data_IF_618485846261
#
_entry.id   IF_618485846261
#
_cell.length_a   1.000
_cell.length_b   1.000
_cell.length_c   1.000
_cell.angle_alpha   90.00
_cell.angle_beta   90.00
_cell.angle_gamma   90.00
#
_symmetry.space_group_name_H-M   'P 1'
#
loop_
_entity.id
_entity.type
_entity.pdbx_description
1 polymer ?
#
# COMPACT_ATOMS: atom_id res chain seq x y z
N UNK A 1 4.70 19.42 28.57
CA UNK A 1 5.97 19.39 27.52
C UNK A 1 6.31 18.45 27.08
N UNK A 2 6.52 17.72 25.77
CA UNK A 2 6.76 16.48 24.81
C UNK A 2 8.47 17.21 24.61
N UNK A 3 9.34 15.76 25.34
CA UNK A 3 10.58 16.07 25.35
C UNK A 3 10.92 15.97 23.73
N UNK A 4 12.93 16.80 23.28
CA UNK A 4 12.94 16.80 22.06
C UNK A 4 13.43 15.65 21.13
N UNK A 5 13.12 14.39 21.93
CA UNK A 5 13.04 12.84 21.54
C UNK A 5 11.97 12.51 20.65
N UNK A 6 10.83 12.97 20.91
CA UNK A 6 9.31 12.95 21.16
C UNK A 6 9.42 13.68 19.71
N UNK A 7 9.30 14.57 19.52
CA UNK A 7 9.51 15.87 18.15
C UNK A 7 10.25 14.75 17.02
N UNK A 8 11.96 14.71 17.33
CA UNK A 8 12.64 13.83 16.36
C UNK A 8 11.57 12.89 15.79
N UNK A 9 10.95 11.63 16.55
CA UNK A 9 10.27 10.75 16.68
C UNK A 9 9.00 11.24 15.51
N UNK A 10 8.34 11.98 16.14
CA UNK A 10 7.08 12.71 15.24
C UNK A 10 7.66 12.93 13.62
N UNK A 11 8.58 13.76 13.41
CA UNK A 11 9.05 14.01 12.37
C UNK A 11 9.58 13.34 11.39
N UNK A 12 10.08 12.17 11.40
CA UNK A 12 10.58 10.98 11.44
C UNK A 12 8.88 10.05 10.93
N UNK A 13 8.10 9.98 11.18
CA UNK A 13 7.16 9.32 11.17
C UNK A 13 5.87 9.72 10.22
N UNK A 14 6.45 11.40 10.05
CA UNK A 14 5.69 12.53 9.00
C UNK A 14 6.11 12.42 7.38
N UNK A 15 6.53 10.97 7.17
CA UNK A 15 6.86 10.81 5.63
C UNK A 15 5.91 10.88 4.93
N UNK A 16 5.34 11.58 4.10
CA UNK A 16 4.22 11.06 2.90
C UNK A 16 4.51 9.81 2.33
N UNK A 17 3.40 9.05 2.67
CA UNK A 17 3.78 7.62 1.71
C UNK A 17 4.02 8.13 0.50
N UNK A 18 4.57 7.28 -0.71
CA UNK A 18 4.79 6.90 -1.89
C UNK A 18 4.46 5.63 -2.02
N UNK A 19 3.29 5.84 -3.18
CA UNK A 19 2.80 4.48 -3.30
C UNK A 19 2.95 4.59 -5.01
N UNK A 20 2.94 3.43 -5.52
CA UNK A 20 3.35 2.94 -7.11
C UNK A 20 2.41 2.12 -7.50
N UNK A 21 2.12 1.95 -8.62
CA UNK A 21 1.12 0.78 -8.99
C UNK A 21 2.54 -0.08 -9.89
N UNK A 22 2.83 -1.09 -9.84
CA UNK A 22 3.44 -1.87 -10.13
C UNK A 22 3.76 -2.28 -11.84
N UNK A 23 1.86 -2.99 -11.28
CA UNK A 23 1.62 -3.54 -12.44
C UNK A 23 0.27 -3.98 -12.69
N UNK A 24 -0.87 -4.09 -13.41
CA UNK A 24 -1.97 -4.18 -13.56
C UNK A 24 -2.28 -5.33 -14.84
N UNK A 25 -2.91 -6.61 -14.57
CA UNK A 25 -3.31 -7.53 -14.99
C UNK A 25 -4.69 -7.95 -14.75
N UNK A 26 -5.27 -8.12 -16.40
CA UNK A 26 -7.12 -7.48 -16.74
C UNK A 26 -7.04 -9.11 -17.31
N UNK A 27 -8.42 -9.83 -17.21
CA UNK A 27 -8.84 -10.77 -17.71
C UNK A 27 -10.18 -11.46 -17.70
N UNK A 28 -10.57 -10.70 -18.28
CA UNK A 28 -12.23 -10.42 -18.53
C UNK A 28 -12.97 -9.54 -17.31
N UNK A 29 -13.47 -10.47 -16.11
CA UNK A 29 -14.13 -9.76 -15.02
C UNK A 29 -13.23 -10.34 -13.75
N UNK A 30 -11.88 -10.49 -13.80
CA UNK A 30 -10.72 -10.70 -12.80
C UNK A 30 -9.83 -9.88 -13.29
N UNK A 31 -8.78 -9.25 -12.00
CA UNK A 31 -7.41 -8.47 -12.25
C UNK A 31 -6.90 -8.98 -10.97
N UNK A 32 -5.66 -9.01 -11.59
CA UNK A 32 -4.58 -8.73 -10.90
C UNK A 32 -3.61 -7.95 -10.65
N UNK A 33 -3.38 -7.10 -9.44
CA UNK A 33 -2.60 -5.87 -9.20
C UNK A 33 -1.31 -5.83 -7.78
N UNK A 34 -0.09 -5.66 -8.21
CA UNK A 34 0.93 -5.58 -7.16
C UNK A 34 0.89 -3.38 -7.04
N UNK A 35 1.28 -3.39 -5.54
CA UNK A 35 1.18 -1.96 -5.62
C UNK A 35 2.82 -1.91 -4.96
N UNK A 36 3.47 -1.17 -5.13
CA UNK A 36 5.05 -0.91 -3.90
C UNK A 36 4.50 0.50 -2.92
N UNK A 37 4.81 0.51 -2.21
CA UNK A 37 4.85 1.67 -1.19
C UNK A 37 5.94 1.88 -0.32
N UNK A 38 6.49 2.68 0.08
CA UNK A 38 7.53 3.58 0.96
C UNK A 38 6.72 4.32 1.96
N UNK A 39 7.46 4.36 3.44
CA UNK A 39 6.82 5.16 4.30
C UNK A 39 5.80 5.34 5.04
N UNK A 40 4.80 4.31 4.09
CA UNK A 40 3.52 3.62 5.13
C UNK A 40 4.07 3.39 6.62
N UNK A 41 3.57 4.51 7.84
CA UNK A 41 4.10 4.43 9.17
C UNK A 41 5.22 4.20 9.57
N UNK A 42 6.45 4.53 8.56
CA UNK A 42 7.73 4.67 8.64
C UNK A 42 8.12 2.89 7.88
N UNK A 43 7.50 2.28 7.22
CA UNK A 43 7.19 1.00 6.80
C UNK A 43 7.47 0.88 4.92
N UNK A 44 7.66 -0.09 4.47
CA UNK A 44 7.45 -0.38 3.09
C UNK A 44 7.31 -1.38 2.58
N UNK A 45 6.02 -1.72 1.91
CA UNK A 45 5.35 -3.03 1.71
C UNK A 45 5.71 -3.00 -0.14
N UNK A 46 5.11 -4.46 -0.48
CA UNK A 46 4.90 -4.86 -1.54
C UNK A 46 3.47 -5.52 -1.29
N UNK A 47 2.54 -4.89 -2.04
CA UNK A 47 1.28 -5.09 -1.97
C UNK A 47 0.64 -5.98 -3.03
N UNK A 48 -0.11 -7.40 -3.16
CA UNK A 48 -0.62 -8.16 -4.31
C UNK A 48 -2.36 -7.91 -3.76
N UNK A 49 -2.87 -7.72 -5.31
CA UNK A 49 -3.91 -7.69 -5.03
C UNK A 49 -5.29 -8.59 -5.84
N UNK A 50 -5.87 -9.05 -5.30
CA UNK A 50 -6.94 -9.52 -7.12
C UNK A 50 -7.88 -9.32 -6.97
N UNK A 51 -9.00 -8.60 -8.11
CA UNK A 51 -9.64 -7.70 -7.95
C UNK A 51 -10.93 -8.53 -8.50
N UNK A 52 -11.83 -8.40 -8.40
CA UNK A 52 -13.52 -8.90 -9.07
C UNK A 52 -13.85 -7.93 -9.61
N UNK A 53 -14.58 -7.87 -11.37
CA UNK A 53 -15.77 -6.65 -11.13
C UNK A 53 -17.22 -7.38 -11.06
N UNK A 54 -17.71 -6.68 -10.02
CA UNK A 54 -18.94 -7.28 -9.43
C UNK A 54 -20.11 -5.93 -9.83
N UNK A 55 -21.32 -6.36 -10.43
CA UNK A 55 -22.48 -5.25 -11.22
C UNK A 55 -21.40 -3.89 -11.94
N UNK A 56 -20.63 -4.09 -12.59
CA UNK A 56 -19.68 -3.28 -13.59
C UNK A 56 -18.22 -2.83 -12.73
N UNK A 57 -18.27 -2.77 -11.64
CA UNK A 57 -17.26 -2.20 -10.22
C UNK A 57 -16.20 -3.09 -10.01
N UNK A 58 -14.75 -2.69 -9.89
CA UNK A 58 -13.63 -3.80 -9.84
C UNK A 58 -13.96 -2.94 -7.91
N UNK A 59 -13.76 -4.88 -7.78
CA UNK A 59 -13.49 -5.22 -6.15
C UNK A 59 -12.51 -5.49 -5.33
N UNK A 60 -11.31 -5.40 -4.70
CA UNK A 60 -10.69 -5.98 -3.98
C UNK A 60 -11.32 -6.79 -3.09
N UNK A 61 -11.03 -8.13 -3.59
CA UNK A 61 -11.56 -9.40 -3.14
C UNK A 61 -10.36 -10.38 -1.97
N UNK A 62 -9.04 -10.00 -2.07
CA UNK A 62 -7.85 -10.34 -1.22
C UNK A 62 -6.81 -9.38 -1.54
N UNK A 63 -6.11 -9.20 -0.54
CA UNK A 63 -5.15 -8.40 -0.55
C UNK A 63 -4.09 -9.59 0.36
N UNK A 64 -2.50 -9.37 -0.39
CA UNK A 64 -1.61 -9.85 0.22
C UNK A 64 -0.43 -9.05 0.89
N UNK A 65 0.75 -8.90 1.46
CA UNK A 65 1.64 -8.43 1.54
C UNK A 65 2.66 -8.94 2.23
N UNK A 66 3.97 -8.17 1.62
CA UNK A 66 5.66 -8.51 2.40
C UNK A 66 5.90 -6.93 2.62
N UNK A 67 6.41 -7.04 4.16
CA UNK A 67 7.29 -6.03 4.54
C UNK A 67 8.45 -6.33 4.20
N UNK A 68 8.84 -4.87 3.50
CA UNK A 68 10.09 -4.90 2.83
C UNK A 68 11.46 -4.50 3.95
N UNK A 69 11.29 -4.69 5.25
CA UNK A 69 11.73 -3.60 6.46
C UNK A 69 10.87 -4.64 7.76
#
# INVERSE_FOLDING_TARGET
MLNHYSQLLIVLKNQTPLVAIAYIDISGSAAFARADSDGISGYGFTDYFNLLKIQGKWQVVNKMFVSNY
#
